data_IF_389866788422
#
_entry.id   IF_389866788422
#
_cell.length_a   1.000
_cell.length_b   1.000
_cell.length_c   1.000
_cell.angle_alpha   90.00
_cell.angle_beta   90.00
_cell.angle_gamma   90.00
#
_symmetry.space_group_name_H-M   'P 1'
#
loop_
_entity.id
_entity.type
_entity.pdbx_description
1 polymer ?
#
# COMPACT_ATOMS: atom_id res chain seq x y z
N UNK A 1 34.41 29.15 -51.13
CA UNK A 1 34.58 29.40 -49.88
C UNK A 1 33.38 28.13 -49.21
N UNK A 2 32.57 27.29 -49.75
CA UNK A 2 31.41 26.60 -48.77
C UNK A 2 32.24 25.30 -49.10
N UNK A 3 33.36 24.70 -48.70
CA UNK A 3 34.16 23.68 -47.82
C UNK A 3 34.35 23.63 -46.63
N UNK A 4 34.47 24.91 -45.78
CA UNK A 4 34.43 25.33 -44.72
C UNK A 4 33.30 25.05 -43.60
N UNK A 5 32.09 25.91 -44.35
CA UNK A 5 30.52 25.62 -44.04
C UNK A 5 29.93 24.26 -43.99
N UNK A 6 30.91 23.93 -44.61
CA UNK A 6 30.07 22.09 -44.49
C UNK A 6 31.13 21.72 -43.55
N UNK A 7 32.03 21.66 -43.00
CA UNK A 7 33.04 21.34 -41.65
C UNK A 7 32.48 21.82 -40.64
N UNK A 8 32.13 22.61 -40.33
CA UNK A 8 31.41 23.47 -39.10
C UNK A 8 29.85 22.87 -39.05
N UNK A 9 28.94 22.68 -39.81
CA UNK A 9 28.04 22.04 -39.85
C UNK A 9 27.97 20.52 -39.49
N UNK A 10 28.91 19.58 -39.48
CA UNK A 10 29.14 18.66 -39.35
C UNK A 10 29.87 18.03 -37.53
N UNK A 11 30.28 19.20 -37.21
CA UNK A 11 30.98 19.44 -35.83
C UNK A 11 30.17 20.06 -35.29
N UNK A 12 28.61 20.29 -35.59
CA UNK A 12 27.19 21.16 -34.70
C UNK A 12 26.44 19.66 -34.79
N UNK A 13 26.41 18.82 -35.71
CA UNK A 13 25.54 17.79 -35.25
C UNK A 13 26.17 16.40 -34.82
N UNK A 14 27.36 16.56 -34.31
CA UNK A 14 27.90 15.96 -33.11
C UNK A 14 27.34 16.08 -31.90
N UNK A 15 27.55 16.96 -31.75
CA UNK A 15 27.07 17.35 -29.89
C UNK A 15 26.39 18.06 -29.09
N UNK A 16 25.17 16.80 -30.33
CA UNK A 16 23.72 17.02 -29.96
C UNK A 16 23.53 15.23 -29.00
N UNK A 17 24.45 14.63 -29.63
CA UNK A 17 23.71 12.58 -29.32
C UNK A 17 24.63 12.53 -27.84
N UNK A 18 25.34 13.66 -26.71
CA UNK A 18 25.09 13.16 -25.42
C UNK A 18 24.34 13.88 -24.48
N UNK A 19 22.90 13.47 -24.65
CA UNK A 19 22.19 13.81 -23.49
C UNK A 19 20.96 13.07 -23.17
N UNK A 20 21.55 12.03 -23.23
CA UNK A 20 20.13 11.78 -21.95
C UNK A 20 20.34 10.16 -21.34
N UNK A 21 21.25 9.88 -20.76
CA UNK A 21 21.47 8.83 -19.98
C UNK A 21 20.27 9.37 -18.46
N UNK A 22 19.21 8.86 -18.50
CA UNK A 22 18.32 9.12 -17.47
C UNK A 22 18.79 7.82 -16.54
N UNK A 23 19.81 8.02 -15.70
CA UNK A 23 20.02 7.23 -14.10
C UNK A 23 18.71 6.73 -13.83
N UNK A 24 18.35 5.69 -14.45
CA UNK A 24 17.46 4.72 -13.61
C UNK A 24 17.64 4.86 -12.09
N UNK A 25 17.39 5.53 -11.45
CA UNK A 25 17.63 5.40 -9.73
C UNK A 25 16.61 4.15 -9.65
N UNK A 26 16.93 3.28 -9.28
CA UNK A 26 16.25 1.92 -8.60
C UNK A 26 15.63 2.37 -7.60
N UNK A 27 14.10 2.94 -7.99
CA UNK A 27 13.26 3.08 -6.92
C UNK A 27 13.88 2.27 -5.11
N UNK A 28 13.81 2.44 -4.47
CA UNK A 28 14.44 1.63 -3.36
C UNK A 28 13.10 1.82 -1.95
N UNK A 29 11.76 1.78 -2.43
CA UNK A 29 11.00 2.60 -1.53
C UNK A 29 9.75 2.13 -2.23
N UNK A 30 8.71 2.18 -0.83
CA UNK A 30 7.47 1.34 -1.44
C UNK A 30 6.71 1.34 0.16
N UNK A 31 5.87 0.21 0.24
CA UNK A 31 5.29 -0.16 1.05
C UNK A 31 5.50 -1.63 1.28
N UNK A 32 5.51 -2.18 2.30
CA UNK A 32 5.70 -3.78 2.74
C UNK A 32 4.98 -4.16 3.47
N UNK A 33 4.21 -5.20 3.73
CA UNK A 33 3.18 -5.53 4.64
C UNK A 33 2.82 -7.37 4.68
N UNK A 34 2.10 -7.40 6.24
CA UNK A 34 1.61 -8.81 5.75
C UNK A 34 -0.03 -8.21 6.36
N UNK A 35 -1.07 -9.38 5.72
CA UNK A 35 -2.53 -9.47 6.14
C UNK A 35 -2.40 -10.66 6.92
N UNK A 36 -3.34 -10.46 7.54
CA UNK A 36 -4.05 -11.76 8.40
C UNK A 36 -5.58 -11.28 8.76
N UNK A 37 -6.34 -12.90 8.94
CA UNK A 37 -7.67 -13.02 8.77
C UNK A 37 -8.02 -12.97 10.16
N UNK A 38 -8.85 -12.76 11.34
CA UNK A 38 -9.33 -13.18 12.46
C UNK A 38 -10.97 -12.86 12.61
N UNK A 39 -11.52 -14.29 12.72
CA UNK A 39 -13.06 -14.43 13.06
C UNK A 39 -13.28 -15.47 14.17
N UNK A 40 -14.35 -15.10 14.68
CA UNK A 40 -15.19 -16.08 15.93
C UNK A 40 -14.80 -15.18 17.05
N UNK A 41 -15.42 -15.85 18.12
CA UNK A 41 -15.34 -15.02 19.54
C UNK A 41 -13.79 -14.87 20.26
N UNK A 42 -13.52 -13.79 20.25
CA UNK A 42 -12.20 -13.43 20.64
C UNK A 42 -12.36 -12.93 22.62
N UNK A 43 -13.35 -13.17 22.96
CA UNK A 43 -13.54 -12.58 24.48
C UNK A 43 -12.82 -13.23 25.34
N UNK A 44 -12.07 -12.87 26.15
CA UNK A 44 -11.04 -13.58 26.99
C UNK A 44 -12.03 -14.34 27.96
N UNK A 45 -11.77 -15.46 27.82
CA UNK A 45 -12.17 -16.24 28.77
C UNK A 45 -11.54 -16.39 30.01
N UNK A 46 -12.41 -16.52 31.47
CA UNK A 46 -11.75 -16.43 32.34
C UNK A 46 -11.56 -17.72 33.20
N UNK A 47 -11.17 -18.70 32.50
CA UNK A 47 -10.48 -20.29 32.82
C UNK A 47 -9.34 -19.71 33.59
N UNK A 48 -9.81 -20.11 35.11
CA UNK A 48 -8.24 -20.26 35.84
C UNK A 48 -6.90 -20.72 35.32
N UNK A 49 -5.93 -20.46 35.83
CA UNK A 49 -4.81 -21.21 35.09
C UNK A 49 -4.26 -20.87 33.74
N UNK A 50 -2.93 -20.12 34.07
CA UNK A 50 -2.27 -19.53 32.93
C UNK A 50 -3.17 -18.31 31.83
N UNK A 51 -3.02 -17.13 32.57
CA UNK A 51 -3.13 -15.70 31.80
C UNK A 51 -1.76 -15.44 31.64
N UNK A 52 -1.50 -16.49 30.60
CA UNK A 52 0.04 -16.17 29.48
C UNK A 52 -0.53 -15.73 27.99
N UNK A 53 -0.27 -14.53 27.78
CA UNK A 53 -0.44 -14.14 26.44
C UNK A 53 -2.39 -13.75 26.31
N UNK A 54 -2.77 -12.36 25.97
CA UNK A 54 -3.41 -12.07 25.24
C UNK A 54 -3.23 -12.18 23.56
N UNK A 55 -2.88 -13.03 23.09
CA UNK A 55 -2.75 -13.25 21.93
C UNK A 55 -4.11 -13.57 21.02
N UNK A 56 -5.31 -12.64 20.77
CA UNK A 56 -6.11 -13.20 19.42
C UNK A 56 -6.03 -14.60 19.00
N UNK A 57 -6.65 -15.35 19.60
CA UNK A 57 -6.77 -17.06 19.19
C UNK A 57 -7.35 -16.97 17.66
N UNK A 58 -5.80 -17.09 16.69
CA UNK A 58 -6.17 -18.09 15.27
C UNK A 58 -6.27 -16.53 14.42
N UNK A 59 -5.04 -15.72 14.73
CA UNK A 59 -4.59 -14.75 13.72
C UNK A 59 -3.86 -15.57 12.27
N UNK A 60 -4.32 -15.55 11.25
CA UNK A 60 -4.38 -16.64 10.13
C UNK A 60 -4.00 -15.63 8.76
N UNK A 61 -2.35 -15.64 8.29
CA UNK A 61 -1.57 -15.80 7.19
C UNK A 61 -2.86 -15.73 5.95
N UNK A 62 -3.08 -14.49 4.99
CA UNK A 62 -4.41 -14.72 4.18
C UNK A 62 -4.09 -14.14 3.02
N UNK A 63 -4.57 -15.07 1.70
CA UNK A 63 -4.68 -14.03 0.58
C UNK A 63 -5.45 -13.15 -0.15
N UNK A 64 -4.81 -12.02 -0.40
CA UNK A 64 -6.08 -11.03 -0.51
C UNK A 64 -5.48 -9.65 -1.30
N UNK A 65 -6.22 -9.13 -2.30
CA UNK A 65 -5.99 -8.06 -3.21
C UNK A 65 -6.04 -7.09 -2.03
N UNK A 66 -4.44 -6.34 -2.51
CA UNK A 66 -4.79 -5.01 -1.56
C UNK A 66 -4.85 -3.87 -2.35
N UNK A 67 -5.83 -2.78 -2.59
CA UNK A 67 -6.02 -1.71 -3.20
C UNK A 67 -5.26 -0.72 -2.51
N UNK A 68 -4.61 0.22 -3.06
CA UNK A 68 -3.92 1.34 -2.64
C UNK A 68 -4.43 2.01 -3.55
N UNK A 69 -5.09 3.51 -2.47
CA UNK A 69 -5.38 4.63 -3.53
C UNK A 69 -4.95 6.09 -2.79
N UNK A 70 -4.78 6.67 -3.47
CA UNK A 70 -4.21 8.42 -2.96
C UNK A 70 -5.03 8.35 -1.68
N UNK A 71 -4.08 8.79 -0.70
CA UNK A 71 -5.20 9.50 0.66
C UNK A 71 -6.53 9.82 1.09
N UNK A 72 -7.08 8.42 1.37
CA UNK A 72 -8.89 8.68 1.07
C UNK A 72 -8.94 9.38 2.66
N UNK A 73 -9.71 10.37 2.73
CA UNK A 73 -9.99 10.87 3.60
C UNK A 73 -11.80 10.06 3.64
N UNK A 74 -12.43 10.11 5.13
CA UNK A 74 -13.33 9.03 5.55
C UNK A 74 -15.08 9.34 4.86
N UNK A 75 -14.80 10.93 4.23
CA UNK A 75 -16.08 11.49 3.62
C UNK A 75 -16.26 10.88 1.98
N UNK A 76 -15.12 10.52 1.47
CA UNK A 76 -14.39 9.95 0.08
C UNK A 76 -14.53 8.43 0.08
N UNK A 77 -15.15 7.61 1.03
CA UNK A 77 -15.57 6.41 1.29
C UNK A 77 -16.78 6.59 1.71
N UNK A 78 -17.72 5.73 1.28
CA UNK A 78 -19.40 4.99 1.73
C UNK A 78 -18.84 3.80 2.87
N UNK A 79 -18.88 3.98 4.22
CA UNK A 79 -19.10 3.20 4.97
C UNK A 79 -20.37 2.26 4.97
N UNK A 80 -20.33 1.03 4.46
CA UNK A 80 -21.47 0.03 4.77
C UNK A 80 -21.80 -0.59 6.18
N UNK A 81 -21.86 -1.83 6.44
CA UNK A 81 -22.49 -2.47 7.65
C UNK A 81 -20.90 -2.58 8.27
N UNK A 82 -19.83 -3.47 7.44
CA UNK A 82 -18.70 -3.73 8.07
C UNK A 82 -17.30 -3.35 6.93
N UNK A 83 -17.98 -2.86 5.89
CA UNK A 83 -17.10 -2.79 4.39
C UNK A 83 -17.50 -1.37 3.26
N UNK A 84 -16.65 -0.92 3.03
CA UNK A 84 -16.74 0.11 2.52
C UNK A 84 -17.17 -0.04 1.08
N UNK A 85 -18.51 0.45 0.35
CA UNK A 85 -18.58 0.13 -0.60
C UNK A 85 -18.02 0.79 -2.20
N UNK A 86 -18.04 2.40 -2.14
CA UNK A 86 -17.15 3.20 -3.11
C UNK A 86 -16.31 3.79 -2.41
N UNK A 87 -15.07 3.92 -2.92
CA UNK A 87 -13.64 4.59 -2.98
C UNK A 87 -13.44 5.41 -3.92
N UNK A 88 -13.68 7.00 -3.69
CA UNK A 88 -14.05 8.05 -4.84
C UNK A 88 -12.27 8.45 -5.13
N UNK A 89 -11.44 8.15 -3.91
CA UNK A 89 -10.05 8.80 -4.56
C UNK A 89 -9.43 7.75 -5.62
N UNK A 90 -8.55 8.07 -6.73
CA UNK A 90 -8.20 7.23 -7.80
C UNK A 90 -7.28 6.25 -7.17
N UNK A 91 -7.45 4.77 -7.68
CA UNK A 91 -6.78 3.51 -7.31
C UNK A 91 -5.33 3.54 -7.96
N UNK A 92 -4.60 3.87 -7.27
CA UNK A 92 -2.80 4.15 -7.92
C UNK A 92 -2.13 2.26 -7.79
N UNK A 93 -2.57 1.69 -7.52
CA UNK A 93 -2.05 0.13 -7.80
C UNK A 93 -2.97 -1.12 -6.83
N UNK A 94 -2.84 -2.13 -7.43
CA UNK A 94 -3.73 -3.08 -6.56
C UNK A 94 -2.09 -4.11 -6.76
N UNK A 95 -2.12 -5.09 -5.59
CA UNK A 95 -1.34 -5.88 -5.44
C UNK A 95 -1.38 -7.10 -4.55
N UNK A 96 -1.74 -8.39 -4.79
CA UNK A 96 -2.18 -9.72 -4.25
C UNK A 96 -0.79 -9.74 -2.92
N UNK A 97 -1.33 -10.58 -2.16
CA UNK A 97 -0.77 -11.06 -1.09
C UNK A 97 -0.37 -12.44 -1.24
N UNK A 98 1.25 -13.01 -1.11
CA UNK A 98 1.63 -14.68 -1.40
C UNK A 98 0.89 -15.22 0.17
N UNK A 99 0.84 -17.04 0.17
CA UNK A 99 0.45 -17.57 1.10
C UNK A 99 0.78 -17.62 2.48
N UNK A 100 2.20 -16.40 2.70
CA UNK A 100 2.29 -15.91 3.91
C UNK A 100 1.67 -14.67 4.30
N UNK A 101 1.06 -14.49 3.50
CA UNK A 101 0.06 -13.14 3.75
C UNK A 101 0.90 -11.64 3.35
N UNK A 102 2.53 -12.21 2.63
CA UNK A 102 3.14 -10.54 2.75
C UNK A 102 2.71 -9.98 1.04
N UNK A 103 3.16 -8.78 1.25
CA UNK A 103 3.10 -8.16 0.15
C UNK A 103 3.95 -6.99 -0.03
N UNK A 104 4.96 -6.17 -1.07
CA UNK A 104 5.53 -5.49 -1.32
C UNK A 104 5.07 -4.82 -2.60
N UNK A 105 4.92 -3.57 -2.03
CA UNK A 105 4.77 -2.45 -3.75
C UNK A 105 5.65 -1.79 -3.58
N UNK A 106 6.42 -1.42 -4.85
CA UNK A 106 7.18 0.13 -4.71
C UNK A 106 6.19 1.25 -5.32
N UNK A 107 6.37 2.32 -4.90
CA UNK A 107 5.92 3.62 -4.78
C UNK A 107 6.72 4.87 -4.54
N UNK A 108 6.41 5.88 -5.27
CA UNK A 108 7.00 7.27 -5.15
C UNK A 108 6.33 7.68 -3.37
N UNK A 109 7.85 8.70 -2.62
CA UNK A 109 7.43 9.20 -1.87
C UNK A 109 5.72 9.99 -1.64
N UNK A 110 5.11 9.88 -0.63
CA UNK A 110 3.73 10.16 -0.73
C UNK A 110 2.88 9.61 0.54
N UNK A 111 1.83 10.13 0.27
CA UNK A 111 0.33 9.62 1.65
C UNK A 111 -0.66 8.67 0.64
N UNK A 112 -1.50 7.51 1.06
CA UNK A 112 -2.28 7.11 0.67
C UNK A 112 -2.49 5.79 1.89
N UNK A 113 -3.93 5.62 0.95
CA UNK A 113 -4.87 4.72 1.76
C UNK A 113 -4.83 3.53 1.44
N UNK A 114 -5.06 2.41 2.32
CA UNK A 114 -4.74 0.82 1.89
C UNK A 114 -6.15 0.21 2.36
N UNK A 115 -6.47 -0.38 1.25
CA UNK A 115 -8.25 -1.10 1.67
C UNK A 115 -7.40 -2.57 1.39
N UNK A 116 -7.97 -3.99 1.84
CA UNK A 116 -7.78 -4.92 1.42
C UNK A 116 -9.53 -5.61 0.69
N UNK A 117 -9.55 -5.92 -0.85
CA UNK A 117 -10.38 -6.44 -1.33
C UNK A 117 -11.25 -7.48 -0.81
N UNK A 118 -12.47 -7.49 -0.57
CA UNK A 118 -13.13 -8.41 -0.08
C UNK A 118 -14.52 -8.76 -0.83
N UNK A 119 -14.91 -9.71 -0.80
CA UNK A 119 -16.25 -10.41 -1.46
C UNK A 119 -17.26 -9.57 -1.85
N UNK A 120 -17.78 -8.58 -0.94
CA UNK A 120 -18.86 -7.66 -1.04
C UNK A 120 -18.32 -6.18 -0.85
N UNK A 121 -17.04 -5.31 -0.75
CA UNK A 121 -16.44 -4.13 -1.02
C UNK A 121 -14.82 -4.28 -0.17
N UNK A 122 -14.76 -3.05 -0.39
CA UNK A 122 -13.29 -3.46 0.99
C UNK A 122 -13.37 -3.12 1.96
N UNK A 123 -12.15 -3.43 2.73
CA UNK A 123 -11.65 -3.51 4.26
C UNK A 123 -10.60 -2.54 4.68
N UNK A 124 -10.86 -1.43 5.91
CA UNK A 124 -10.04 -1.20 6.52
C UNK A 124 -10.79 -0.59 7.78
N UNK A 125 -9.90 -0.81 9.28
CA UNK A 125 -10.38 -0.38 10.18
C UNK A 125 -9.36 0.19 11.22
N UNK A 126 -8.33 1.23 10.51
CA UNK A 126 -7.19 1.86 10.83
C UNK A 126 -7.71 3.36 10.50
N UNK A 127 -7.71 4.47 10.98
CA UNK A 127 -7.84 5.76 10.63
C UNK A 127 -7.31 6.48 11.45
N UNK A 128 -6.33 7.88 11.28
CA UNK A 128 -6.00 8.68 11.93
C UNK A 128 -6.52 9.66 12.66
N UNK A 129 -6.01 10.49 13.33
CA UNK A 129 -7.29 11.69 14.14
C UNK A 129 -8.03 12.54 13.40
N UNK A 130 -7.23 12.88 11.66
CA UNK A 130 -7.83 13.78 10.51
C UNK A 130 -9.02 13.06 9.77
N UNK A 131 -9.13 11.41 10.39
CA UNK A 131 -10.11 11.11 9.55
C UNK A 131 -9.98 10.67 8.20
N UNK A 132 -8.65 10.34 8.14
CA UNK A 132 -8.28 9.50 6.82
C UNK A 132 -8.08 8.25 6.98
N UNK A 133 -8.35 7.23 5.99
CA UNK A 133 -8.59 5.52 6.51
C UNK A 133 -6.93 5.11 6.37
N UNK A 134 -6.66 4.45 7.06
CA UNK A 134 -5.36 3.83 6.69
C UNK A 134 -4.22 4.44 6.31
N UNK A 135 -4.04 5.59 6.79
CA UNK A 135 -2.74 6.44 6.31
C UNK A 135 -1.44 5.57 6.49
N UNK A 136 -0.53 6.02 5.19
CA UNK A 136 0.71 5.24 4.80
C UNK A 136 1.77 5.91 3.90
N UNK A 137 2.54 6.51 5.39
CA UNK A 137 3.40 7.79 3.96
C UNK A 137 4.82 6.93 3.52
N UNK A 138 4.75 7.00 2.33
CA UNK A 138 6.25 6.31 2.07
C UNK A 138 7.18 7.62 2.23
N UNK A 139 8.36 7.10 2.52
CA UNK A 139 9.34 8.41 2.95
C UNK A 139 10.44 8.07 1.55
N UNK A 140 11.48 8.55 1.36
CA UNK A 140 12.58 8.83 0.49
C UNK A 140 13.54 7.90 0.43
N UNK A 141 13.39 6.78 -0.29
CA UNK A 141 14.30 5.32 -0.16
C UNK A 141 13.87 4.92 1.14
N UNK A 142 12.95 4.63 1.58
CA UNK A 142 12.49 4.14 2.78
C UNK A 142 11.19 3.25 2.73
N UNK A 143 11.12 1.83 3.13
CA UNK A 143 9.98 0.79 3.08
C UNK A 143 8.94 1.38 4.10
N UNK A 144 8.28 1.31 4.20
CA UNK A 144 7.11 1.16 4.95
C UNK A 144 6.13 0.14 5.67
N UNK A 145 6.47 0.01 6.77
CA UNK A 145 5.93 -1.35 7.51
C UNK A 145 4.71 -1.31 7.90
N UNK A 146 3.69 -2.14 7.16
CA UNK A 146 2.38 -2.21 7.53
C UNK A 146 1.90 -3.86 8.04
N UNK A 147 0.94 -4.10 9.28
CA UNK A 147 0.14 -4.99 9.52
C UNK A 147 -1.20 -4.81 9.34
N UNK A 148 -2.11 -5.22 8.43
CA UNK A 148 -2.80 -5.25 8.10
C UNK A 148 -4.14 -6.70 8.95
N UNK A 149 -4.66 -6.42 9.89
CA UNK A 149 -5.55 -7.67 10.56
C UNK A 149 -7.45 -7.76 9.92
N UNK A 150 -7.92 -8.08 9.61
CA UNK A 150 -9.10 -8.19 8.91
C UNK A 150 -10.15 -8.81 10.19
N UNK A 151 -10.87 -8.11 10.65
CA UNK A 151 -11.68 -9.21 11.80
C UNK A 151 -12.91 -8.51 11.76
N UNK A 152 -13.47 -8.23 10.15
CA UNK A 152 -14.61 -7.69 10.57
C UNK A 152 -16.24 -9.03 10.42
N UNK A 153 -14.63 -10.35 10.94
CA UNK A 153 -16.15 -11.17 11.13
C UNK A 153 -15.38 -11.83 12.48
N UNK A 154 -15.01 -10.99 13.49
CA UNK A 154 -14.52 -11.45 14.30
C UNK A 154 -15.58 -10.61 15.97
N UNK A 155 -16.31 -11.17 16.93
CA UNK A 155 -16.24 -10.68 18.47
C UNK A 155 -15.28 -10.35 19.32
N UNK A 156 -15.53 -9.18 19.85
CA UNK A 156 -14.29 -9.24 20.82
C UNK A 156 -15.17 -8.80 22.62
#
# INVERSE_FOLDING_TARGET
MNKFSNLIYLFILVLFVFSSCKTNKTSTQGIKGKVFWVEGNQMPQASQETATSFSPAGKKPVIRTINIHQLTHINEANLGDYLFGNIETPLVVSVETNNEGEFSVMLPPGKYSLFTVEEKGYFASIFDLDGYIHPVKVEKNEWSQVEIIIDYKASY
#
